data_IF_036478612781
#
_entry.id   IF_036478612781
#
_cell.length_a   1.000
_cell.length_b   1.000
_cell.length_c   1.000
_cell.angle_alpha   90.00
_cell.angle_beta   90.00
_cell.angle_gamma   90.00
#
_symmetry.space_group_name_H-M   'P 1'
#
loop_
_entity.id
_entity.type
_entity.pdbx_description
1 polymer ?
#
# COMPACT_ATOMS: atom_id res chain seq x y z
N UNK A 1 15.17 -19.92 -27.05
CA UNK A 1 13.41 -20.04 -26.73
C UNK A 1 13.16 -19.89 -25.97
N UNK A 2 12.44 -18.44 -25.27
CA UNK A 2 12.25 -18.47 -23.92
C UNK A 2 10.49 -18.72 -23.88
N UNK A 3 10.09 -19.43 -23.27
CA UNK A 3 8.38 -19.48 -22.98
C UNK A 3 7.85 -18.36 -22.99
N UNK A 4 6.71 -18.72 -23.10
CA UNK A 4 5.82 -17.05 -23.18
C UNK A 4 5.57 -16.77 -21.82
N UNK A 5 5.41 -15.36 -21.79
CA UNK A 5 5.26 -15.02 -20.19
C UNK A 5 3.52 -15.02 -19.65
N UNK A 6 3.41 -16.01 -19.53
CA UNK A 6 2.04 -15.77 -18.18
C UNK A 6 2.10 -14.66 -17.91
N UNK A 7 0.74 -13.67 -17.75
CA UNK A 7 0.61 -12.85 -16.89
C UNK A 7 0.83 -13.13 -16.06
N UNK A 8 1.69 -12.34 -14.72
CA UNK A 8 1.43 -12.66 -13.46
C UNK A 8 -0.27 -12.50 -12.81
N UNK A 9 -0.72 -11.70 -13.43
CA UNK A 9 -2.43 -11.89 -13.09
C UNK A 9 -3.28 -12.89 -12.52
N UNK A 10 -2.41 -13.76 -13.65
CA UNK A 10 -3.00 -15.31 -13.94
C UNK A 10 -2.50 -16.29 -12.27
N UNK A 11 -1.52 -15.66 -11.64
CA UNK A 11 -0.40 -16.65 -10.62
C UNK A 11 -0.84 -16.12 -9.22
N UNK A 12 -1.47 -15.03 -9.54
CA UNK A 12 -2.68 -13.81 -8.42
C UNK A 12 -3.66 -14.68 -8.19
N UNK A 13 -4.52 -15.08 -8.90
CA UNK A 13 -5.58 -15.15 -9.37
C UNK A 13 -5.42 -16.81 -8.52
N UNK A 14 -4.36 -17.59 -9.21
CA UNK A 14 -3.96 -19.20 -8.29
C UNK A 14 -3.60 -18.85 -6.98
N UNK A 15 -3.26 -18.15 -6.27
CA UNK A 15 -3.00 -17.69 -5.27
C UNK A 15 -4.17 -17.33 -4.04
N UNK A 16 -4.91 -16.97 -4.50
CA UNK A 16 -6.01 -16.26 -3.67
C UNK A 16 -7.53 -16.65 -4.19
N UNK A 17 -7.76 -17.50 -4.60
CA UNK A 17 -9.01 -17.94 -5.32
C UNK A 17 -9.04 -19.04 -5.67
N UNK A 18 -9.79 -19.42 -4.63
CA UNK A 18 -10.04 -21.58 -4.78
C UNK A 18 -10.99 -21.21 -6.78
N UNK A 19 -11.38 -22.54 -6.60
CA UNK A 19 -11.48 -22.93 -8.23
C UNK A 19 -12.93 -21.95 -8.19
N UNK A 20 -14.03 -21.88 -7.43
CA UNK A 20 -15.16 -21.03 -7.14
C UNK A 20 -15.02 -19.84 -7.49
N UNK A 21 -13.66 -19.18 -7.21
CA UNK A 21 -13.90 -17.98 -7.63
C UNK A 21 -13.69 -17.84 -9.23
N UNK A 22 -12.46 -18.39 -9.90
CA UNK A 22 -12.62 -18.08 -11.61
C UNK A 22 -13.82 -18.27 -11.93
N UNK A 23 -14.43 -19.32 -11.23
CA UNK A 23 -15.97 -19.24 -12.06
C UNK A 23 -16.61 -17.76 -12.27
N UNK A 24 -17.18 -17.60 -10.96
CA UNK A 24 -17.14 -15.96 -10.74
C UNK A 24 -16.67 -14.70 -11.48
N UNK A 25 -15.64 -14.98 -11.79
CA UNK A 25 -14.67 -13.89 -12.82
C UNK A 25 -15.38 -14.42 -14.21
N UNK A 26 -15.62 -15.54 -14.68
CA UNK A 26 -16.29 -15.88 -15.83
C UNK A 26 -18.04 -15.21 -15.90
N UNK A 27 -18.45 -15.66 -14.69
CA UNK A 27 -19.74 -14.46 -14.57
C UNK A 27 -20.33 -13.11 -14.30
N UNK A 28 -19.07 -12.71 -13.99
CA UNK A 28 -19.17 -11.13 -13.67
C UNK A 28 -19.59 -10.31 -14.84
N UNK A 29 -19.45 -10.86 -15.84
CA UNK A 29 -19.78 -9.95 -17.09
C UNK A 29 -20.82 -10.84 -17.73
N UNK A 30 -21.05 -12.16 -17.03
CA UNK A 30 -22.80 -12.65 -17.76
C UNK A 30 -23.46 -13.41 -16.75
N UNK A 31 -23.34 -11.95 -15.56
CA UNK A 31 -24.65 -12.05 -14.63
C UNK A 31 -25.13 -10.78 -14.98
N UNK A 32 -26.02 -10.57 -15.64
CA UNK A 32 -26.30 -9.33 -16.50
C UNK A 32 -27.17 -8.31 -16.00
N UNK A 33 -28.03 -8.78 -14.43
CA UNK A 33 -28.41 -7.81 -13.97
C UNK A 33 -28.45 -7.07 -13.24
N UNK A 34 -27.80 -7.05 -12.57
CA UNK A 34 -27.11 -5.75 -11.40
C UNK A 34 -27.02 -4.66 -12.35
N UNK A 35 -25.91 -5.17 -13.43
CA UNK A 35 -25.13 -3.85 -13.80
C UNK A 35 -25.90 -3.75 -14.80
N UNK A 36 -27.05 -4.23 -15.68
CA UNK A 36 -28.11 -3.97 -16.79
C UNK A 36 -28.88 -3.01 -16.12
N UNK A 37 -29.50 -3.16 -14.37
CA UNK A 37 -30.09 -2.33 -13.77
C UNK A 37 -29.66 -1.11 -13.77
N UNK A 38 -28.42 -0.85 -13.37
CA UNK A 38 -27.28 0.51 -12.75
C UNK A 38 -27.40 1.52 -13.95
N UNK A 39 -27.23 0.62 -15.61
CA UNK A 39 -26.73 1.26 -16.39
C UNK A 39 -28.35 1.76 -17.02
N UNK A 40 -29.25 0.81 -17.27
CA UNK A 40 -30.77 1.14 -17.05
C UNK A 40 -31.86 2.67 -16.40
N UNK A 41 -31.63 2.17 -15.08
CA UNK A 41 -31.85 3.37 -14.22
C UNK A 41 -31.63 4.69 -14.27
N UNK A 42 -30.60 5.00 -14.93
CA UNK A 42 -29.46 6.55 -15.06
C UNK A 42 -29.91 6.98 -16.63
N UNK A 43 -30.36 5.97 -17.65
CA UNK A 43 -30.50 6.25 -19.17
C UNK A 43 -31.38 7.63 -19.04
N UNK A 44 -30.66 8.64 -19.83
CA UNK A 44 -31.81 9.68 -19.18
C UNK A 44 -32.37 9.92 -20.88
N UNK A 45 -34.00 9.37 -20.60
CA UNK A 45 -34.98 9.84 -21.55
C UNK A 45 -34.73 11.13 -22.15
N UNK A 46 -34.08 10.81 -23.74
CA UNK A 46 -34.03 12.01 -24.69
C UNK A 46 -33.16 13.19 -24.58
N UNK A 47 -31.54 12.50 -23.93
CA UNK A 47 -30.28 13.28 -24.58
C UNK A 47 -29.31 12.21 -25.31
N UNK A 48 -28.37 12.95 -25.86
CA UNK A 48 -27.73 12.27 -26.65
C UNK A 48 -27.10 11.46 -25.85
N UNK A 49 -26.03 10.32 -26.47
CA UNK A 49 -25.72 9.31 -25.48
C UNK A 49 -24.15 10.18 -25.07
N UNK A 50 -23.65 10.58 -23.46
CA UNK A 50 -22.60 10.59 -23.74
C UNK A 50 -21.78 9.92 -23.66
N UNK A 51 -20.10 10.31 -24.06
CA UNK A 51 -19.59 9.00 -23.85
C UNK A 51 -19.18 7.72 -23.24
N UNK A 52 -19.22 8.78 -21.70
CA UNK A 52 -19.34 7.35 -20.66
C UNK A 52 -20.42 6.07 -20.91
N UNK A 53 -21.71 6.74 -20.94
CA UNK A 53 -22.49 5.84 -21.40
C UNK A 53 -22.36 5.04 -22.46
N UNK A 54 -21.65 5.62 -23.61
CA UNK A 54 -21.55 4.42 -24.51
C UNK A 54 -20.33 3.56 -24.16
N UNK A 55 -19.03 4.33 -23.54
CA UNK A 55 -18.52 3.23 -23.23
C UNK A 55 -18.52 1.97 -21.95
N UNK A 56 -19.86 2.48 -21.54
CA UNK A 56 -20.20 0.86 -20.21
C UNK A 56 -21.48 0.30 -21.31
N UNK A 57 -22.06 0.95 -22.20
CA UNK A 57 -22.92 0.58 -23.46
C UNK A 57 -22.00 -0.80 -24.27
N UNK A 58 -20.40 -0.05 -24.59
CA UNK A 58 -19.63 -0.97 -24.89
C UNK A 58 -19.02 -2.69 -24.71
N UNK A 59 -18.99 -1.81 -23.25
CA UNK A 59 -18.72 -2.92 -22.53
C UNK A 59 -19.41 -3.97 -22.25
N UNK A 60 -20.62 -3.64 -21.94
CA UNK A 60 -21.91 -4.75 -21.40
C UNK A 60 -22.64 -5.01 -22.92
N UNK A 61 -22.88 -4.73 -23.97
CA UNK A 61 -23.79 -4.91 -25.31
C UNK A 61 -23.24 -6.16 -26.07
N UNK A 62 -24.07 -6.44 -26.67
CA UNK A 62 -24.25 -7.56 -27.78
C UNK A 62 -23.86 -6.74 -28.65
N UNK A 63 -22.96 -7.03 -29.97
CA UNK A 63 -22.55 -6.48 -31.37
C UNK A 63 -23.32 -5.59 -32.29
N UNK A 64 -24.52 -5.06 -32.56
CA UNK A 64 -24.69 -4.00 -32.99
C UNK A 64 -24.98 -2.84 -32.16
N UNK A 65 -25.26 -3.15 -30.98
CA UNK A 65 -24.98 -1.73 -29.96
C UNK A 65 -23.54 -1.43 -29.78
N UNK A 66 -23.23 -2.30 -29.57
CA UNK A 66 -21.40 -2.12 -29.56
C UNK A 66 -20.82 -0.78 -30.55
N UNK A 67 -21.36 -1.47 -31.88
CA UNK A 67 -20.53 -0.18 -33.24
C UNK A 67 -21.24 0.98 -32.98
N UNK A 68 -22.46 1.28 -32.58
CA UNK A 68 -22.92 2.67 -32.37
C UNK A 68 -22.14 3.17 -30.98
N UNK A 69 -22.07 2.82 -30.07
CA UNK A 69 -21.10 3.06 -28.46
C UNK A 69 -19.92 3.22 -29.22
N UNK A 70 -18.90 2.59 -30.09
CA UNK A 70 -17.73 2.79 -30.74
C UNK A 70 -17.89 4.51 -31.67
N UNK A 71 -18.60 4.46 -32.08
CA UNK A 71 -19.20 5.54 -32.51
C UNK A 71 -19.47 7.00 -32.65
N UNK A 72 -20.31 6.68 -30.74
CA UNK A 72 -20.12 7.80 -30.39
C UNK A 72 -18.92 8.14 -29.28
N UNK A 73 -18.24 7.05 -29.06
CA UNK A 73 -17.06 7.22 -27.96
C UNK A 73 -15.93 8.05 -29.12
N UNK A 74 -15.61 7.27 -30.78
CA UNK A 74 -15.30 8.10 -31.36
C UNK A 74 -15.26 9.76 -31.85
N UNK A 75 -16.55 10.35 -32.17
CA UNK A 75 -17.27 11.45 -32.30
C UNK A 75 -16.88 12.58 -31.03
N UNK A 76 -17.36 11.52 -29.85
CA UNK A 76 -17.74 12.53 -28.44
C UNK A 76 -15.84 12.57 -27.97
N UNK A 77 -14.90 11.95 -28.42
CA UNK A 77 -13.57 11.45 -28.04
C UNK A 77 -12.97 13.01 -26.94
N UNK A 78 -12.59 12.87 -26.06
CA UNK A 78 -11.95 14.35 -25.06
C UNK A 78 -10.84 12.85 -24.13
N UNK A 79 -9.71 14.01 -24.20
CA UNK A 79 -8.76 12.88 -23.10
C UNK A 79 -9.14 12.68 -21.88
N UNK A 80 -9.77 13.16 -21.45
CA UNK A 80 -10.44 12.41 -20.01
C UNK A 80 -11.36 11.21 -19.97
N UNK A 81 -11.26 10.81 -21.15
CA UNK A 81 -11.63 9.26 -21.55
C UNK A 81 -10.77 8.30 -21.39
N UNK A 82 -9.78 8.87 -22.01
CA UNK A 82 -8.57 7.89 -21.79
C UNK A 82 -8.34 6.99 -20.33
N UNK A 83 -8.34 7.44 -19.31
CA UNK A 83 -7.91 6.41 -17.53
C UNK A 83 -9.23 5.87 -17.52
N UNK A 84 -10.56 6.44 -18.36
CA UNK A 84 -11.89 4.87 -18.40
C UNK A 84 -11.16 4.12 -18.77
N UNK A 85 -11.14 4.32 -19.78
CA UNK A 85 -10.49 3.26 -21.02
C UNK A 85 -9.55 2.59 -20.51
N UNK A 86 -8.29 3.09 -19.90
CA UNK A 86 -7.69 1.80 -20.07
C UNK A 86 -7.58 1.31 -18.37
N UNK A 87 -8.57 1.94 -17.50
CA UNK A 87 -9.14 0.89 -16.17
C UNK A 87 -10.16 -0.01 -16.68
N UNK A 88 -10.74 0.37 -18.26
CA UNK A 88 -11.86 -1.13 -18.49
C UNK A 88 -10.87 -1.63 -18.60
N UNK A 89 -9.95 -1.98 -19.72
CA UNK A 89 -9.06 -2.58 -20.56
C UNK A 89 -8.23 -3.39 -19.45
N UNK A 90 -8.21 -2.92 -18.30
CA UNK A 90 -8.10 -3.33 -16.84
C UNK A 90 -8.93 -4.52 -16.26
N UNK A 91 -9.97 -4.75 -16.13
CA UNK A 91 -10.78 -5.23 -15.63
C UNK A 91 -11.47 -6.33 -16.94
N UNK A 92 -10.91 -6.23 -18.27
CA UNK A 92 -11.48 -7.16 -19.20
C UNK A 92 -10.57 -8.38 -19.43
N UNK A 93 -11.07 -9.49 -19.21
CA UNK A 93 -10.03 -10.79 -19.21
C UNK A 93 -9.20 -10.49 -20.80
N UNK A 94 -8.01 -11.17 -19.84
CA UNK A 94 -7.43 -11.77 -21.17
C UNK A 94 -7.26 -11.84 -22.26
N UNK A 95 -7.67 -11.70 -23.63
CA UNK A 95 -7.65 -11.93 -24.77
C UNK A 95 -9.20 -12.54 -25.41
N UNK A 96 -10.09 -10.84 -24.43
CA UNK A 96 -11.46 -10.42 -24.73
C UNK A 96 -10.97 -9.67 -26.11
N UNK A 97 -12.20 -9.79 -27.09
CA UNK A 97 -12.15 -9.30 -28.24
C UNK A 97 -11.65 -7.39 -27.87
N UNK A 98 -12.58 -7.26 -27.42
CA UNK A 98 -13.49 -5.56 -26.97
C UNK A 98 -11.88 -4.88 -26.55
N UNK A 99 -10.82 -5.75 -26.05
CA UNK A 99 -9.69 -5.06 -25.48
C UNK A 99 -8.84 -4.80 -26.92
N UNK A 100 -9.11 -5.30 -27.60
CA UNK A 100 -8.31 -4.94 -29.05
C UNK A 100 -8.65 -3.58 -29.47
N UNK A 101 -10.04 -3.37 -29.89
CA UNK A 101 -11.01 -2.39 -30.47
C UNK A 101 -10.72 -1.03 -29.56
N UNK A 102 -10.15 -1.37 -27.90
CA UNK A 102 -10.09 -0.15 -27.34
C UNK A 102 -8.84 0.22 -27.39
N UNK A 103 -7.67 -0.71 -27.63
CA UNK A 103 -6.35 -0.53 -27.88
C UNK A 103 -6.10 0.68 -29.34
N UNK A 104 -6.82 0.08 -30.04
CA UNK A 104 -6.78 0.30 -31.48
C UNK A 104 -7.17 2.01 -31.33
N UNK A 105 -8.44 2.47 -30.50
CA UNK A 105 -9.12 3.46 -30.36
C UNK A 105 -8.22 4.34 -29.66
N UNK A 106 -7.63 4.16 -28.26
CA UNK A 106 -6.56 4.75 -27.44
C UNK A 106 -5.28 5.14 -28.64
N UNK A 107 -4.39 4.37 -29.69
CA UNK A 107 -3.53 4.65 -30.29
C UNK A 107 -3.93 5.67 -31.29
N UNK A 108 -5.07 5.32 -32.33
CA UNK A 108 -5.39 6.41 -32.96
C UNK A 108 -5.63 7.81 -32.08
N UNK A 109 -6.58 7.76 -30.98
CA UNK A 109 -6.77 8.97 -30.57
C UNK A 109 -5.83 10.11 -29.99
N UNK A 110 -4.47 9.28 -29.51
CA UNK A 110 -3.62 10.10 -28.68
C UNK A 110 -2.72 10.02 -29.64
N UNK A 111 -2.16 8.91 -30.54
CA UNK A 111 -1.39 9.11 -31.52
C UNK A 111 0.22 8.54 -31.13
N UNK A 112 -0.68 7.82 -29.83
CA UNK A 112 0.65 6.57 -29.00
C UNK A 112 0.61 5.55 -29.97
N UNK A 113 1.52 4.83 -29.98
CA UNK A 113 1.96 3.60 -30.11
C UNK A 113 2.90 3.34 -28.93
N UNK A 114 2.13 2.16 -28.22
CA UNK A 114 3.00 1.56 -26.83
C UNK A 114 2.57 0.26 -26.81
N UNK A 115 3.29 -0.81 -25.95
CA UNK A 115 2.93 -1.92 -25.49
C UNK A 115 1.35 -1.98 -25.58
N UNK A 116 0.39 -3.00 -26.35
CA UNK A 116 -0.76 -2.93 -25.52
C UNK A 116 -0.85 -3.80 -24.22
N UNK A 117 -0.56 -3.22 -23.07
CA UNK A 117 -0.66 -3.74 -21.75
C UNK A 117 -0.87 -2.32 -21.03
N UNK A 118 -1.48 -2.22 -20.00
CA UNK A 118 -1.97 -1.39 -18.92
C UNK A 118 -1.31 -0.52 -18.28
N UNK A 119 -0.03 -1.10 -18.15
CA UNK A 119 1.04 -0.64 -17.28
C UNK A 119 1.57 0.85 -18.23
N UNK A 120 2.29 0.17 -19.23
CA UNK A 120 2.86 1.84 -20.15
C UNK A 120 1.83 2.65 -20.08
N UNK A 121 0.91 2.68 -20.60
CA UNK A 121 -0.21 3.57 -20.54
C UNK A 121 -1.05 4.10 -19.19
N UNK A 122 -0.41 3.63 -18.24
CA UNK A 122 -0.94 4.37 -17.03
C UNK A 122 0.48 4.94 -16.61
N UNK A 123 1.18 4.94 -16.83
CA UNK A 123 2.96 5.39 -16.56
C UNK A 123 2.68 6.55 -17.57
N UNK A 124 2.25 6.56 -19.08
CA UNK A 124 2.26 8.04 -19.47
C UNK A 124 0.70 9.09 -19.36
N UNK A 125 0.11 8.16 -18.38
CA UNK A 125 -1.40 9.04 -18.49
C UNK A 125 -1.45 9.60 -17.33
N UNK A 126 -0.34 9.25 -16.35
CA UNK A 126 -0.23 9.78 -14.88
C UNK A 126 0.68 10.78 -15.33
N UNK A 127 1.30 11.33 -16.37
CA UNK A 127 2.55 12.65 -16.50
C UNK A 127 1.48 13.64 -17.11
N UNK A 128 -0.02 12.67 -18.28
CA UNK A 128 -0.48 13.71 -18.54
C UNK A 128 -1.41 15.26 -17.22
N UNK A 129 -1.52 16.44 -17.78
CA UNK A 129 -2.18 17.16 -17.09
C UNK A 129 -3.30 17.29 -18.09
N UNK A 130 -4.58 16.94 -17.44
CA UNK A 130 -6.13 17.45 -18.08
C UNK A 130 -7.19 17.46 -16.48
N UNK A 131 -8.19 17.80 -17.01
CA UNK A 131 -9.31 17.45 -16.26
C UNK A 131 -10.29 16.25 -16.41
N UNK A 132 -10.61 15.73 -14.78
CA UNK A 132 -10.97 14.50 -15.14
C UNK A 132 -12.62 14.61 -15.37
N UNK A 133 -12.61 13.62 -15.51
CA UNK A 133 -14.65 13.63 -16.40
C UNK A 133 -15.06 13.65 -14.85
N UNK A 134 -16.46 14.57 -14.92
CA UNK A 134 -17.15 14.85 -13.60
C UNK A 134 -17.75 13.51 -13.54
N UNK A 135 -18.47 12.93 -14.25
CA UNK A 135 -18.77 11.65 -13.44
C UNK A 135 -17.53 10.26 -13.68
N UNK A 136 -16.87 10.32 -13.60
CA UNK A 136 -15.64 9.42 -13.61
C UNK A 136 -15.47 8.80 -12.29
N UNK A 137 -15.92 9.42 -11.10
CA UNK A 137 -16.31 8.20 -9.92
C UNK A 137 -17.13 7.47 -10.08
N UNK A 138 -18.90 7.93 -10.61
CA UNK A 138 -19.78 7.14 -10.70
C UNK A 138 -19.27 6.22 -11.96
N UNK A 139 -18.43 6.36 -13.33
CA UNK A 139 -17.69 5.30 -13.79
C UNK A 139 -17.13 4.09 -13.41
N UNK A 140 -16.48 4.58 -12.57
CA UNK A 140 -15.23 3.61 -11.63
C UNK A 140 -16.12 2.92 -10.95
N UNK A 141 -17.10 2.79 -10.02
CA UNK A 141 -18.02 2.85 -9.53
C UNK A 141 -18.57 1.33 -10.02
N UNK A 142 -19.42 1.96 -11.18
CA UNK A 142 -20.40 0.67 -11.73
C UNK A 142 -19.46 0.05 -12.52
N UNK A 143 -18.17 0.22 -12.76
CA UNK A 143 -16.89 -0.89 -13.92
C UNK A 143 -16.49 -1.87 -12.36
N UNK A 144 -16.28 -1.40 -11.10
CA UNK A 144 -15.99 -2.07 -10.19
C UNK A 144 -17.41 -3.10 -9.47
N UNK A 145 -18.76 -3.31 -9.85
CA UNK A 145 -19.96 -3.19 -9.44
C UNK A 145 -19.78 -4.76 -9.43
N UNK A 146 -19.56 -5.58 -10.37
CA UNK A 146 -19.49 -6.97 -11.06
C UNK A 146 -18.31 -6.91 -10.00
N UNK A 147 -17.86 -6.88 -9.50
CA UNK A 147 -16.71 -7.45 -8.67
C UNK A 147 -16.85 -7.18 -6.99
N UNK A 148 -17.18 -6.87 -6.88
CA UNK A 148 -17.46 -6.22 -4.92
C UNK A 148 -18.50 -4.63 -5.14
N UNK A 149 -20.09 -5.20 -4.60
CA UNK A 149 -20.53 -3.87 -4.85
C UNK A 149 -20.36 -2.31 -4.02
N UNK A 150 -19.42 -2.99 -2.55
CA UNK A 150 -18.99 -2.13 -1.65
C UNK A 150 -17.79 -1.71 -1.96
N UNK A 151 -17.35 -1.40 -3.44
CA UNK A 151 -16.41 -0.80 -4.23
C UNK A 151 -17.31 0.99 -4.18
N UNK A 152 -18.50 1.12 -4.40
CA UNK A 152 -19.66 2.59 -4.41
C UNK A 152 -19.14 3.29 -3.39
N UNK A 153 -18.71 2.44 -2.13
CA UNK A 153 -18.59 3.69 -0.95
C UNK A 153 -17.39 4.49 -1.07
N UNK A 154 -16.57 4.35 -1.99
CA UNK A 154 -15.27 5.13 -1.77
C UNK A 154 -15.55 6.07 -3.22
N UNK A 155 -16.76 5.53 -4.36
CA UNK A 155 -16.74 5.99 -5.94
C UNK A 155 -18.32 6.57 -6.02
N UNK A 156 -18.48 7.86 -6.16
CA UNK A 156 -19.84 8.51 -6.15
C UNK A 156 -20.13 9.66 -6.70
N UNK A 157 -21.01 10.35 -7.62
CA UNK A 157 -20.82 11.78 -8.07
C UNK A 157 -20.52 13.01 -6.83
N UNK A 158 -19.60 13.32 -6.91
CA UNK A 158 -19.37 14.89 -6.04
C UNK A 158 -18.61 14.53 -4.60
N UNK A 159 -18.08 12.93 -4.70
CA UNK A 159 -17.36 12.78 -3.62
C UNK A 159 -16.15 13.31 -3.50
N UNK A 160 -16.03 13.59 -1.98
CA UNK A 160 -14.06 14.61 -1.75
C UNK A 160 -13.17 13.64 -1.28
N UNK A 161 -12.38 14.21 -2.67
CA UNK A 161 -10.89 13.53 -2.68
C UNK A 161 -9.84 14.25 -2.58
N UNK A 162 -8.49 13.75 -2.33
CA UNK A 162 -7.35 15.10 -2.14
C UNK A 162 -6.52 14.00 -3.08
N UNK A 163 -6.54 13.69 -4.15
CA UNK A 163 -5.55 12.46 -5.22
C UNK A 163 -6.27 12.14 -6.31
N UNK A 164 -5.43 11.86 -7.05
CA UNK A 164 -6.23 11.59 -8.69
C UNK A 164 -6.70 10.41 -8.49
N UNK A 165 -8.31 10.43 -8.87
CA UNK A 165 -9.21 9.11 -8.93
C UNK A 165 -8.44 7.87 -9.90
N UNK A 166 -8.02 8.70 -10.77
CA UNK A 166 -7.20 7.09 -12.08
C UNK A 166 -5.70 6.83 -11.54
N UNK A 167 -5.22 7.24 -10.15
CA UNK A 167 -4.06 6.48 -9.85
C UNK A 167 -4.74 5.77 -8.80
N UNK A 168 -6.07 5.54 -8.35
CA UNK A 168 -6.57 4.66 -7.69
C UNK A 168 -6.70 3.37 -8.26
N UNK A 169 -6.08 2.00 -8.50
CA UNK A 169 -5.70 1.04 -9.19
C UNK A 169 -6.42 -0.13 -8.46
N UNK A 170 -7.27 -0.72 -8.95
CA UNK A 170 -7.51 -2.40 -8.28
C UNK A 170 -6.80 -3.42 -8.10
N UNK A 171 -6.88 -3.31 -6.83
CA UNK A 171 -5.54 -4.49 -6.37
C UNK A 171 -5.53 -5.60 -7.05
N UNK A 172 -6.85 -6.24 -7.05
CA UNK A 172 -7.37 -7.81 -7.46
C UNK A 172 -8.14 -8.28 -7.29
N UNK A 173 -8.04 -7.50 -5.72
CA UNK A 173 -9.07 -8.31 -4.35
C UNK A 173 -10.72 -7.56 -4.26
N UNK A 174 -10.84 -8.58 -2.96
CA UNK A 174 -12.41 -7.49 -2.95
C UNK A 174 -12.12 -6.95 -1.21
N UNK A 175 -13.15 -5.97 -1.31
CA UNK A 175 -13.26 -5.68 0.16
C UNK A 175 -12.49 -6.65 1.23
N UNK A 176 -11.76 -6.31 1.98
CA UNK A 176 -11.53 -7.13 3.06
C UNK A 176 -10.75 -8.84 2.49
N UNK A 177 -10.81 -8.63 0.91
CA UNK A 177 -10.59 -10.11 -0.12
C UNK A 177 -8.78 -10.52 0.56
N UNK A 178 -8.22 -9.62 1.13
CA UNK A 178 -6.93 -9.85 1.85
C UNK A 178 -7.20 -9.76 3.32
N UNK A 179 -7.91 -10.96 4.41
CA UNK A 179 -8.48 -10.25 5.49
C UNK A 179 -8.00 -9.61 6.65
N UNK A 180 -7.96 -8.62 7.30
CA UNK A 180 -7.21 -7.71 8.52
C UNK A 180 -7.24 -8.87 9.55
N UNK A 181 -5.94 -9.05 10.37
CA UNK A 181 -6.28 -9.48 11.55
C UNK A 181 -6.98 -8.46 12.61
N UNK A 182 -7.96 -8.77 13.40
CA UNK A 182 -8.36 -7.56 14.34
C UNK A 182 -8.54 -8.80 15.95
N UNK A 183 -7.51 -8.13 16.65
CA UNK A 183 -7.61 -8.45 18.38
C UNK A 183 -6.84 -10.34 17.86
N UNK A 184 -5.85 -10.42 17.29
CA UNK A 184 -5.21 -11.21 16.64
C UNK A 184 -4.55 -12.05 18.33
N UNK A 185 -4.73 -13.89 18.45
CA UNK A 185 -4.27 -14.36 19.42
C UNK A 185 -2.64 -14.25 19.29
N UNK A 186 -1.76 -14.24 20.27
CA UNK A 186 -0.44 -14.38 20.76
C UNK A 186 0.11 -15.98 21.53
N UNK A 187 1.13 -16.02 21.46
CA UNK A 187 1.75 -17.17 22.18
C UNK A 187 2.97 -16.78 22.82
N UNK A 188 3.20 -16.76 23.69
CA UNK A 188 4.93 -17.37 24.16
C UNK A 188 5.80 -16.75 23.19
N UNK A 189 7.21 -16.28 23.51
CA UNK A 189 8.27 -16.76 22.49
C UNK A 189 8.81 -18.06 22.68
N UNK A 190 8.45 -18.74 23.87
CA UNK A 190 8.96 -20.46 23.86
C UNK A 190 7.52 -21.10 23.02
N UNK A 191 6.67 -20.63 22.93
CA UNK A 191 5.75 -21.64 21.93
C UNK A 191 5.71 -21.23 20.96
N UNK A 192 6.72 -19.85 20.73
CA UNK A 192 6.67 -19.89 18.49
C UNK A 192 7.44 -20.54 18.24
N UNK A 193 7.69 -21.76 18.13
CA UNK A 193 8.55 -23.00 17.34
C UNK A 193 8.64 -22.82 16.19
N UNK A 194 7.20 -22.46 15.45
CA UNK A 194 7.37 -22.38 13.86
C UNK A 194 8.51 -20.97 13.34
N UNK A 195 9.21 -20.45 14.23
CA UNK A 195 9.96 -19.15 13.69
C UNK A 195 11.67 -19.63 14.22
N UNK A 196 12.10 -19.27 13.07
CA UNK A 196 13.59 -19.66 13.10
C UNK A 196 14.26 -18.49 13.25
N UNK A 197 15.50 -18.44 13.78
CA UNK A 197 16.44 -17.16 13.88
C UNK A 197 16.40 -16.36 13.64
N UNK A 198 16.38 -16.68 12.19
CA UNK A 198 16.82 -15.44 10.80
C UNK A 198 15.35 -14.57 10.29
N UNK A 199 14.10 -15.44 10.67
CA UNK A 199 12.37 -14.96 10.39
C UNK A 199 12.38 -13.52 10.78
N UNK A 200 12.12 -13.50 9.56
CA UNK A 200 11.96 -11.51 9.75
C UNK A 200 10.80 -11.27 10.97
N UNK A 201 10.54 -10.27 11.34
CA UNK A 201 9.27 -9.94 12.31
C UNK A 201 9.24 -8.58 12.38
N UNK A 202 8.68 -7.83 12.99
CA UNK A 202 7.51 -6.76 12.79
C UNK A 202 7.53 -6.37 14.46
N UNK A 203 8.68 -5.80 14.87
CA UNK A 203 8.44 -5.63 16.40
C UNK A 203 7.93 -4.08 16.98
N UNK A 204 7.32 -4.26 17.85
CA UNK A 204 6.23 -3.30 18.25
C UNK A 204 6.26 -3.25 20.42
N UNK A 205 6.86 -1.93 20.49
CA UNK A 205 7.04 -1.79 22.17
C UNK A 205 6.14 -0.97 22.46
N UNK A 206 5.56 -0.88 23.23
CA UNK A 206 4.93 0.41 23.65
C UNK A 206 4.57 0.21 25.33
N UNK A 207 4.79 1.03 26.22
CA UNK A 207 4.46 0.78 27.44
C UNK A 207 4.84 0.10 28.34
N UNK A 208 6.06 -0.26 27.63
CA UNK A 208 6.39 -1.62 28.42
C UNK A 208 6.12 -3.09 28.16
N UNK A 209 4.99 -3.20 26.90
CA UNK A 209 4.67 -4.84 25.89
C UNK A 209 5.71 -4.58 25.12
N UNK A 210 5.86 -5.68 24.92
CA UNK A 210 6.61 -6.21 23.53
C UNK A 210 6.17 -7.17 22.59
N UNK A 211 5.29 -6.77 21.54
CA UNK A 211 5.21 -7.84 20.74
C UNK A 211 5.70 -8.24 19.32
N UNK A 212 5.92 -9.24 18.75
CA UNK A 212 6.58 -9.51 17.31
C UNK A 212 5.58 -10.26 16.30
N UNK A 213 5.32 -9.64 15.54
CA UNK A 213 4.55 -10.23 14.60
C UNK A 213 4.86 -10.31 12.98
N UNK A 214 5.10 -11.76 12.86
CA UNK A 214 6.00 -12.14 11.58
C UNK A 214 5.81 -11.61 10.48
N UNK A 215 7.01 -11.28 9.36
CA UNK A 215 6.44 -10.85 8.24
C UNK A 215 5.60 -12.00 7.54
N UNK A 216 6.20 -13.29 7.42
CA UNK A 216 5.45 -14.73 6.94
C UNK A 216 3.93 -14.75 6.94
N UNK A 217 3.57 -14.18 8.42
CA UNK A 217 1.77 -13.75 8.28
C UNK A 217 1.18 -12.72 7.90
N UNK A 218 2.01 -11.66 8.19
CA UNK A 218 1.50 -10.46 7.41
C UNK A 218 1.47 -10.39 6.25
N UNK A 219 2.12 -11.09 5.53
CA UNK A 219 2.63 -10.92 4.17
C UNK A 219 1.16 -11.47 4.02
N UNK A 220 0.07 -12.31 4.21
CA UNK A 220 -0.71 -12.89 3.96
C UNK A 220 -2.35 -11.90 4.55
N UNK A 221 -2.05 -11.10 5.40
CA UNK A 221 -3.18 -9.86 6.15
C UNK A 221 -3.22 -8.76 5.75
N UNK A 222 -1.77 -8.67 5.75
CA UNK A 222 -1.63 -7.00 5.20
C UNK A 222 -2.23 -5.59 5.99
N UNK A 223 -2.58 -5.86 7.14
CA UNK A 223 -3.06 -5.42 8.38
C UNK A 223 -3.64 -5.88 9.34
N UNK A 224 -3.16 -5.27 10.91
CA UNK A 224 -4.14 -5.73 11.67
C UNK A 224 -4.42 -4.88 12.34
N UNK A 225 -5.38 -4.48 13.56
CA UNK A 225 -5.83 -3.91 14.59
C UNK A 225 -5.78 -4.50 15.72
N UNK A 226 -4.94 -3.89 17.04
CA UNK A 226 -4.47 -4.86 17.86
C UNK A 226 -4.13 -3.56 19.12
N UNK A 227 -4.08 -3.70 20.50
CA UNK A 227 -3.94 -3.09 21.72
C UNK A 227 -2.60 -3.57 22.33
N UNK A 228 -1.23 -2.39 22.34
CA UNK A 228 -0.22 -3.19 22.74
C UNK A 228 0.11 -2.06 23.71
N UNK A 229 0.06 -2.17 24.89
CA UNK A 229 0.77 -1.36 25.81
C UNK A 229 -0.06 -0.71 26.34
N UNK A 230 -1.61 -1.04 26.52
CA UNK A 230 -2.82 -0.39 26.26
C UNK A 230 -3.52 0.44 25.46
N UNK A 231 -2.46 0.62 24.31
CA UNK A 231 -2.54 1.41 23.06
C UNK A 231 -3.40 1.11 21.90
N UNK A 232 -4.15 1.68 21.57
CA UNK A 232 -5.09 0.95 20.32
C UNK A 232 -4.23 1.35 18.89
N UNK A 233 -3.78 -0.04 18.28
CA UNK A 233 -2.54 0.38 17.36
C UNK A 233 -3.40 0.00 16.34
N UNK A 234 -3.28 0.06 14.72
CA UNK A 234 -3.11 -0.30 13.25
C UNK A 234 -1.80 -0.32 13.03
N UNK A 235 -1.83 -1.58 12.17
CA UNK A 235 -0.15 -1.49 11.08
C UNK A 235 -1.13 -2.00 9.89
N UNK A 236 -0.51 -1.39 8.86
CA UNK A 236 -0.54 -1.72 7.91
C UNK A 236 0.68 -1.77 6.98
N UNK A 237 0.33 -3.39 6.71
CA UNK A 237 1.58 -3.67 5.93
C UNK A 237 1.22 -3.98 4.18
N UNK A 238 1.62 -2.79 3.51
CA UNK A 238 2.02 -3.28 2.27
C UNK A 238 3.26 -4.02 1.83
N UNK A 239 2.82 -5.06 1.51
CA UNK A 239 3.72 -6.36 1.10
C UNK A 239 4.80 -5.61 -0.14
N UNK A 240 3.61 -5.45 -1.30
CA UNK A 240 4.75 -5.09 -2.60
C UNK A 240 5.12 -3.96 -2.10
N UNK A 241 5.02 -3.14 -1.31
CA UNK A 241 6.21 -2.11 -1.26
C UNK A 241 7.16 -2.22 0.13
N UNK A 242 6.73 -3.55 0.43
CA UNK A 242 7.90 -4.18 1.82
C UNK A 242 7.60 -2.82 2.86
N UNK A 243 6.57 -1.88 3.06
CA UNK A 243 6.41 -0.71 4.34
C UNK A 243 5.55 -1.67 4.99
N UNK A 244 5.95 -1.45 6.24
CA UNK A 244 4.77 -1.42 7.56
C UNK A 244 4.79 -0.05 7.96
N UNK A 245 3.69 0.20 8.56
CA UNK A 245 3.24 1.14 9.32
C UNK A 245 2.62 1.66 10.31
N UNK A 246 2.89 1.55 11.05
CA UNK A 246 2.02 1.39 12.45
C UNK A 246 1.50 2.87 13.22
N UNK A 247 0.63 3.03 13.36
CA UNK A 247 -0.52 4.17 14.07
C UNK A 247 -1.70 3.72 15.20
N UNK A 248 -1.35 4.89 15.74
CA UNK A 248 -2.10 5.17 16.98
C UNK A 248 -4.04 5.33 16.14
N UNK A 249 -4.30 3.96 16.74
CA UNK A 249 -6.05 4.25 16.48
C UNK A 249 -6.80 5.34 16.63
N UNK A 250 -6.08 6.43 17.85
CA UNK A 250 -7.25 7.23 18.17
C UNK A 250 -6.93 8.30 17.76
N UNK A 251 -7.75 9.34 17.46
CA UNK A 251 -7.48 11.00 16.87
C UNK A 251 -8.00 11.86 17.97
N UNK A 252 -7.72 12.59 19.13
CA UNK A 252 -8.68 13.24 19.52
C UNK A 252 -9.53 11.92 20.36
N UNK A 253 -10.68 12.58 20.36
CA UNK A 253 -12.12 11.45 20.91
C UNK A 253 -12.40 10.69 20.43
N UNK A 254 -11.94 10.64 18.89
CA UNK A 254 -12.32 9.38 17.84
C UNK A 254 -11.35 8.20 17.58
N UNK A 255 -11.86 6.67 17.63
CA UNK A 255 -11.09 5.86 17.20
C UNK A 255 -11.40 5.24 15.67
N UNK A 256 -10.56 4.75 15.25
CA UNK A 256 -10.75 4.15 13.74
C UNK A 256 -10.20 2.89 13.96
N UNK A 257 -11.00 2.02 13.69
CA UNK A 257 -10.68 0.52 13.26
C UNK A 257 -10.56 0.60 11.32
N UNK A 258 -9.68 -0.01 11.17
CA UNK A 258 -9.43 -0.02 9.70
C UNK A 258 -9.32 -1.80 9.46
N UNK A 259 -9.92 -1.67 8.07
CA UNK A 259 -10.05 -2.54 6.90
C UNK A 259 -8.84 -2.46 5.50
N UNK A 260 -8.99 -3.36 4.69
CA UNK A 260 -8.16 -4.13 3.83
C UNK A 260 -9.09 -3.35 1.90
N UNK A 261 -9.07 -2.31 1.57
CA UNK A 261 -9.71 -1.73 0.46
C UNK A 261 -9.57 -2.91 -0.45
N UNK A 262 -8.43 -2.96 -0.93
CA UNK A 262 -8.50 -3.81 -1.94
C UNK A 262 -8.37 -3.05 -3.51
N UNK A 263 -8.09 -1.05 -3.13
CA UNK A 263 -7.50 -0.34 -3.76
C UNK A 263 -5.71 -0.19 -3.57
N UNK A 264 -5.05 0.29 -4.56
CA UNK A 264 -4.04 0.72 -4.10
C UNK A 264 -3.93 2.25 -4.92
N UNK A 265 -2.89 3.53 -4.75
CA UNK A 265 -2.45 4.21 -4.77
C UNK A 265 -1.29 4.67 -4.72
N UNK A 266 -0.73 4.64 -6.01
CA UNK A 266 1.14 4.48 -6.90
C UNK A 266 1.49 3.58 -6.14
N UNK A 267 0.41 1.87 -6.85
CA UNK A 267 1.57 1.05 -5.99
C UNK A 267 0.81 0.83 -4.59
N UNK A 268 1.00 2.03 -3.53
CA UNK A 268 0.58 1.78 -1.74
C UNK A 268 -0.57 1.52 -1.77
N UNK A 269 -0.91 0.72 -0.55
CA UNK A 269 -2.08 -0.02 0.00
C UNK A 269 -3.02 1.54 -0.05
N UNK A 270 -4.04 1.22 0.10
CA UNK A 270 -5.29 1.95 0.19
C UNK A 270 -5.65 1.10 1.45
N UNK A 271 -5.92 2.12 2.94
CA UNK A 271 -7.35 1.40 3.91
C UNK A 271 -8.07 2.15 4.27
N UNK A 272 -9.10 1.78 4.30
CA UNK A 272 -10.73 2.25 4.88
C UNK A 272 -10.53 2.41 6.44
N UNK A 273 -11.43 3.65 6.87
CA UNK A 273 -11.82 3.20 8.34
C UNK A 273 -13.19 2.50 8.22
N UNK A 274 -13.54 1.47 8.81
CA UNK A 274 -14.77 1.13 9.18
C UNK A 274 -15.80 2.12 10.24
N UNK A 275 -16.00 3.25 10.16
CA UNK A 275 -16.99 4.06 10.82
C UNK A 275 -17.38 4.79 9.61
N UNK A 276 -16.52 5.60 9.05
CA UNK A 276 -16.80 6.45 7.90
C UNK A 276 -16.88 5.81 6.08
N UNK A 277 -16.07 4.61 6.25
CA UNK A 277 -15.83 4.18 5.28
C UNK A 277 -14.50 5.21 4.19
N UNK A 278 -13.90 6.05 4.52
CA UNK A 278 -13.22 6.86 4.11
C UNK A 278 -12.12 5.81 3.70
N UNK A 279 -11.00 6.27 2.47
CA UNK A 279 -10.01 5.88 2.54
C UNK A 279 -8.63 6.40 2.68
N UNK A 280 -8.40 5.50 3.38
CA UNK A 280 -6.44 6.50 4.06
C UNK A 280 -5.66 5.94 3.40
N UNK A 281 -4.47 6.96 3.13
CA UNK A 281 -3.30 6.70 2.50
C UNK A 281 -2.32 5.76 3.67
N UNK A 282 -1.99 4.16 3.40
CA UNK A 282 -1.05 3.57 4.23
C UNK A 282 -0.08 4.40 5.10
N UNK A 283 0.95 5.38 4.25
CA UNK A 283 1.73 5.17 4.20
C UNK A 283 1.92 6.98 4.78
N UNK A 284 0.87 7.75 4.57
CA UNK A 284 0.57 8.96 5.17
C UNK A 284 -0.02 8.90 6.58
N UNK A 285 -0.95 8.19 6.44
CA UNK A 285 -1.94 8.08 7.93
C UNK A 285 -2.83 9.18 7.34
N UNK A 286 -3.31 9.76 6.27
CA UNK A 286 -4.59 10.55 6.08
C UNK A 286 -5.64 10.17 5.16
N UNK A 287 -6.92 10.67 5.44
CA UNK A 287 -8.20 10.44 4.63
C UNK A 287 -7.72 11.11 3.32
N UNK A 288 -8.03 10.30 2.22
CA UNK A 288 -7.63 10.80 0.71
C UNK A 288 -8.96 10.16 -0.35
N UNK A 289 -9.74 9.87 0.28
CA UNK A 289 -10.98 9.58 -0.72
C UNK A 289 -12.35 9.99 0.60
N UNK A 290 -13.40 10.47 0.27
CA UNK A 290 -14.93 9.93 1.51
C UNK A 290 -14.90 11.15 2.36
N UNK A 291 -15.69 10.90 3.18
CA UNK A 291 -16.51 11.53 4.64
C UNK A 291 -15.02 12.39 4.88
N UNK A 292 -14.09 12.09 5.32
CA UNK A 292 -13.12 12.35 6.23
C UNK A 292 -12.14 13.09 5.01
N UNK A 293 -11.79 13.25 3.63
CA UNK A 293 -11.13 14.21 2.79
C UNK A 293 -11.42 15.46 3.22
N UNK A 294 -10.26 15.61 3.63
CA UNK A 294 -9.87 17.60 3.95
C UNK A 294 -10.20 18.16 5.40
N UNK A 295 -10.76 16.78 6.34
CA UNK A 295 -10.89 17.45 7.59
C UNK A 295 -9.53 17.52 8.60
N UNK A 296 -8.58 17.66 8.04
CA UNK A 296 -7.48 17.64 8.63
C UNK A 296 -6.82 16.51 9.40
N UNK A 297 -7.63 15.28 9.24
CA UNK A 297 -7.23 14.32 10.68
C UNK A 297 -6.17 13.54 9.66
N UNK A 298 -5.18 13.43 10.72
CA UNK A 298 -4.02 12.49 10.55
C UNK A 298 -3.49 11.69 11.28
N UNK A 299 -3.75 10.17 11.74
CA UNK A 299 -3.16 9.13 12.14
C UNK A 299 -1.44 9.88 13.56
N UNK A 300 -1.71 9.79 14.00
CA UNK A 300 -0.25 9.37 14.80
C UNK A 300 0.54 8.43 14.14
N UNK A 301 2.04 8.27 14.07
CA UNK A 301 2.98 6.71 13.80
C UNK A 301 3.26 6.79 14.77
N UNK A 302 3.92 5.76 15.49
CA UNK A 302 4.48 4.59 16.09
C UNK A 302 5.33 4.43 15.62
N UNK A 303 6.61 3.78 15.99
CA UNK A 303 7.90 3.09 16.52
C UNK A 303 7.50 1.55 15.78
N UNK A 304 8.08 1.34 15.13
CA UNK A 304 7.98 -0.24 14.46
C UNK A 304 9.66 -0.52 13.71
N UNK A 305 10.08 -1.69 14.41
CA UNK A 305 11.19 -2.14 13.78
C UNK A 305 11.10 -3.28 12.69
N UNK A 306 11.40 -3.63 11.67
CA UNK A 306 11.86 -4.57 11.20
C UNK A 306 13.20 -5.29 11.41
N UNK A 307 13.14 -6.87 12.31
CA UNK A 307 14.12 -7.02 12.52
C UNK A 307 14.65 -8.62 12.67
N UNK A 308 15.36 -9.40 12.95
CA UNK A 308 15.03 -11.00 13.01
C UNK A 308 14.52 -11.03 13.93
N UNK A 309 13.87 -12.53 14.26
CA UNK A 309 13.47 -13.42 15.38
C UNK A 309 14.28 -12.89 16.52
N UNK A 310 15.42 -13.84 16.43
CA UNK A 310 16.57 -14.22 17.39
C UNK A 310 16.90 -12.22 17.23
N UNK A 311 17.55 -11.35 17.45
CA UNK A 311 17.35 -9.98 17.73
C UNK A 311 16.36 -9.54 18.19
N UNK A 312 14.90 -9.67 17.36
CA UNK A 312 13.92 -9.20 18.94
C UNK A 312 13.72 -10.07 20.28
N UNK A 313 13.64 -11.40 20.41
CA UNK A 313 13.94 -12.29 21.55
C UNK A 313 14.80 -12.05 22.54
N UNK A 314 16.14 -11.55 22.00
CA UNK A 314 17.20 -11.54 22.59
C UNK A 314 16.72 -10.16 23.78
N UNK A 315 16.57 -9.09 22.93
CA UNK A 315 15.98 -7.85 23.23
C UNK A 315 14.54 -7.90 24.48
N UNK A 316 14.11 -8.86 24.03
CA UNK A 316 12.88 -8.81 24.60
C UNK A 316 12.16 -10.05 25.07
N UNK A 317 13.04 -10.68 26.20
CA UNK A 317 12.76 -12.31 26.08
C UNK A 317 10.87 -12.34 27.30
N UNK A 318 10.63 -11.57 27.44
CA UNK A 318 8.54 -11.59 27.58
C UNK A 318 7.82 -11.35 26.72
N UNK A 319 8.55 -11.48 25.33
CA UNK A 319 7.72 -10.66 24.24
C UNK A 319 6.89 -11.82 23.97
N UNK A 320 5.33 -10.91 23.71
CA UNK A 320 4.86 -12.70 22.91
C UNK A 320 4.60 -12.22 21.01
N UNK A 321 3.83 -13.54 20.28
CA UNK A 321 4.14 -13.50 19.00
C UNK A 321 3.04 -13.63 18.50
N UNK A 322 2.74 -13.27 17.70
CA UNK A 322 1.56 -13.54 16.62
C UNK A 322 1.33 -15.21 16.43
N UNK A 323 0.48 -15.51 16.52
CA UNK A 323 -0.03 -17.06 16.42
C UNK A 323 -0.62 -17.55 14.69
N UNK A 324 0.23 -18.61 14.68
CA UNK A 324 -0.51 -19.00 13.66
C UNK A 324 -2.36 -19.17 13.13
N UNK A 325 -2.76 -19.45 14.64
CA UNK A 325 -3.91 -19.61 14.78
C UNK A 325 -4.83 -18.08 14.68
N UNK A 326 -5.25 -17.55 13.23
CA UNK A 326 -5.36 -16.33 13.03
C UNK A 326 -6.42 -16.35 12.69
N UNK A 327 -7.34 -17.68 12.55
CA UNK A 327 -8.39 -18.19 12.22
C UNK A 327 -8.91 -18.33 10.84
N UNK A 328 -7.90 -18.20 9.76
CA UNK A 328 -7.93 -18.42 8.16
C UNK A 328 -6.68 -19.60 8.11
N UNK A 329 -7.10 -20.16 6.80
CA UNK A 329 -6.25 -21.19 5.95
C UNK A 329 -5.78 -20.89 5.03
N UNK A 330 -4.42 -20.12 5.28
CA UNK A 330 -3.27 -20.16 4.81
C UNK A 330 -1.93 -20.45 4.83
N UNK A 331 -0.44 -21.05 4.05
CA UNK A 331 0.22 -21.16 4.48
C UNK A 331 1.37 -20.84 4.97
N UNK A 332 1.69 -20.17 5.83
CA UNK A 332 2.91 -19.32 6.75
C UNK A 332 4.10 -19.73 6.40
N UNK A 333 4.79 -20.68 5.48
CA UNK A 333 5.65 -20.95 5.86
C UNK A 333 6.21 -19.56 5.12
N UNK A 334 7.78 -20.01 5.33
CA UNK A 334 8.40 -18.71 5.43
C UNK A 334 8.64 -18.32 3.67
N UNK A 335 8.50 -16.90 3.17
CA UNK A 335 8.88 -17.49 1.85
C UNK A 335 7.83 -17.07 0.68
N UNK A 336 6.59 -17.89 1.49
CA UNK A 336 5.59 -18.67 0.59
C UNK A 336 4.65 -17.99 -0.25
N UNK A 337 4.32 -16.41 0.91
CA UNK A 337 3.32 -15.33 0.29
C UNK A 337 4.44 -14.29 -0.72
N UNK A 338 3.60 -14.05 -1.90
CA UNK A 338 4.48 -13.32 -3.11
C UNK A 338 6.35 -13.73 -3.57
N UNK A 339 6.41 -14.96 -3.33
CA UNK A 339 7.71 -15.25 -3.58
C UNK A 339 8.06 -14.88 -4.85
N UNK A 340 7.47 -15.15 -6.02
CA UNK A 340 8.00 -14.57 -7.42
C UNK A 340 8.20 -13.31 -7.65
N UNK A 341 7.26 -12.34 -7.00
CA UNK A 341 7.40 -10.63 -6.61
C UNK A 341 8.53 -10.36 -6.07
N UNK A 342 8.82 -11.05 -4.85
CA UNK A 342 10.59 -10.85 -4.67
C UNK A 342 11.57 -11.49 -5.08
N UNK A 343 11.35 -12.27 -6.04
CA UNK A 343 12.47 -12.61 -6.59
C UNK A 343 12.78 -11.97 -8.04
N UNK A 344 12.61 -10.61 -8.04
CA UNK A 344 12.78 -10.26 -9.64
C UNK A 344 12.56 -8.49 -9.14
N UNK A 345 12.82 -7.77 -9.93
CA UNK A 345 12.96 -6.02 -9.20
C UNK A 345 11.76 -5.73 -10.06
N UNK A 346 10.99 -6.37 -10.78
CA UNK A 346 9.45 -6.45 -11.49
C UNK A 346 8.51 -5.48 -10.68
N UNK A 347 7.79 -4.56 -11.02
CA UNK A 347 6.58 -4.06 -10.35
C UNK A 347 5.19 -4.69 -10.70
N UNK A 348 4.57 -4.90 -10.00
CA UNK A 348 3.05 -5.47 -10.19
C UNK A 348 2.67 -4.79 -10.38
N UNK A 349 2.41 -3.26 -9.83
CA UNK A 349 1.50 -2.22 -10.26
C UNK A 349 2.19 -1.23 -10.93
N UNK A 350 1.47 -0.50 -11.42
CA UNK A 350 2.62 0.82 -11.81
C UNK A 350 2.47 2.08 -11.14
N UNK A 351 3.73 2.47 -11.36
CA UNK A 351 4.10 3.93 -10.63
C UNK A 351 4.17 5.11 -11.84
N UNK A 352 3.94 6.61 -10.96
CA UNK A 352 4.21 7.35 -12.02
C UNK A 352 5.34 8.00 -12.58
N UNK A 353 6.49 7.15 -11.80
CA UNK A 353 7.84 7.18 -12.39
C UNK A 353 8.78 6.21 -11.83
N UNK A 354 10.11 5.42 -12.02
CA UNK A 354 10.77 4.89 -11.63
C UNK A 354 11.87 5.83 -11.49
N UNK A 355 12.65 5.90 -10.16
CA UNK A 355 13.80 6.47 -9.65
C UNK A 355 15.18 5.41 -9.70
N UNK A 356 15.92 5.61 -10.61
CA UNK A 356 16.82 4.70 -11.00
C UNK A 356 18.22 5.19 -10.40
N UNK A 357 18.04 6.03 -8.96
CA UNK A 357 19.11 6.09 -8.30
C UNK A 357 19.38 4.88 -7.11
N UNK A 358 18.28 3.99 -7.20
CA UNK A 358 18.15 2.50 -6.18
C UNK A 358 17.49 1.87 -6.94
N UNK A 359 17.61 0.75 -6.98
CA UNK A 359 16.77 -0.47 -7.37
C UNK A 359 15.24 -0.46 -7.11
N UNK A 360 14.45 -1.05 -7.99
CA UNK A 360 13.02 -0.68 -7.38
C UNK A 360 13.03 -1.47 -5.73
N UNK A 361 13.13 -2.70 -5.65
CA UNK A 361 13.06 -3.17 -4.70
C UNK A 361 14.06 -3.09 -3.69
N UNK A 362 15.48 -1.73 -3.69
CA UNK A 362 16.46 -1.69 -2.53
C UNK A 362 15.22 -1.34 -1.56
N UNK A 363 15.54 -2.02 -0.19
CA UNK A 363 15.39 -1.59 0.79
C UNK A 363 15.65 0.13 1.69
N UNK A 364 14.82 0.66 2.32
CA UNK A 364 15.27 2.20 2.88
C UNK A 364 14.88 2.28 4.18
N UNK A 365 15.31 2.82 4.82
CA UNK A 365 14.84 3.52 6.25
C UNK A 365 13.93 4.71 5.98
N UNK A 366 12.79 5.06 5.90
CA UNK A 366 12.24 6.00 5.56
C UNK A 366 11.22 6.75 6.53
N UNK A 367 11.43 7.62 6.50
CA UNK A 367 11.23 8.57 7.43
C UNK A 367 10.22 9.80 7.43
N UNK A 368 9.42 10.51 8.04
CA UNK A 368 8.44 11.82 7.44
C UNK A 368 8.46 12.97 8.85
N UNK A 369 9.51 13.60 8.10
CA UNK A 369 9.07 14.80 9.98
C UNK A 369 8.36 16.05 9.00
N UNK A 370 7.36 16.45 9.51
CA UNK A 370 6.42 17.76 9.39
C UNK A 370 6.47 17.71 7.63
N UNK A 371 6.25 16.82 7.11
CA UNK A 371 5.91 16.54 5.60
C UNK A 371 7.30 16.80 4.73
N UNK A 372 8.51 16.74 5.79
CA UNK A 372 9.59 16.23 4.43
C UNK A 372 10.19 14.80 5.22
N UNK A 373 10.07 14.42 4.02
CA UNK A 373 10.72 13.09 3.69
C UNK A 373 11.89 12.30 3.14
N UNK A 374 12.70 11.39 4.20
CA UNK A 374 13.70 11.12 3.77
C UNK A 374 13.82 9.56 3.89
N UNK A 375 14.78 8.98 2.79
CA UNK A 375 14.68 7.85 2.95
C UNK A 375 16.60 7.44 2.78
N UNK A 376 17.07 6.74 3.46
CA UNK A 376 18.38 5.93 3.88
C UNK A 376 18.63 4.44 2.83
N UNK A 377 19.28 4.49 2.48
CA UNK A 377 19.76 2.84 1.75
C UNK A 377 20.05 2.41 2.72
N UNK A 378 19.87 0.97 3.27
CA UNK A 378 20.11 -0.32 4.13
C UNK A 378 21.09 -0.34 4.13
N UNK A 379 21.72 -0.39 3.04
CA UNK A 379 23.15 -1.02 2.56
C UNK A 379 24.42 0.13 2.77
N UNK A 380 24.22 1.41 2.98
CA UNK A 380 24.48 2.43 3.51
C UNK A 380 24.74 2.35 4.95
N UNK A 381 23.60 2.30 5.53
CA UNK A 381 23.39 1.94 7.22
C UNK A 381 24.01 1.44 7.61
N UNK A 382 23.87 -0.06 6.77
CA UNK A 382 24.93 -1.48 7.24
C UNK A 382 26.56 -0.76 7.33
N UNK A 383 26.77 0.32 6.71
CA UNK A 383 28.71 0.98 6.69
C UNK A 383 28.78 1.60 7.82
N UNK A 384 27.23 2.56 7.90
CA UNK A 384 27.34 3.76 8.68
C UNK A 384 26.15 3.26 10.13
N UNK A 385 26.85 2.64 10.75
CA UNK A 385 26.08 2.17 12.18
C UNK A 385 25.55 3.27 12.85
N UNK A 386 26.46 4.38 12.70
CA UNK A 386 25.78 5.06 14.05
C UNK A 386 25.96 6.64 13.21
N UNK A 387 24.58 7.16 12.21
CA UNK A 387 24.86 8.18 11.46
C UNK A 387 23.97 9.35 12.22
N UNK A 388 24.43 10.40 11.71
CA UNK A 388 23.27 11.73 11.91
C UNK A 388 22.91 12.31 11.15
N UNK A 389 21.81 12.91 11.03
CA UNK A 389 21.20 13.98 9.91
C UNK A 389 20.82 14.48 10.46
N UNK A 390 20.19 15.86 9.40
CA UNK A 390 18.48 16.71 10.14
C UNK A 390 17.67 16.02 8.77
N UNK A 391 16.76 16.49 9.10
CA UNK A 391 14.87 16.02 8.55
C UNK A 391 14.13 17.07 8.57
N UNK A 392 13.61 18.04 7.90
CA UNK A 392 12.44 19.07 8.44
C UNK A 392 13.38 19.73 9.84
N UNK A 393 14.46 20.13 9.55
CA UNK A 393 14.98 21.13 10.74
C UNK A 393 15.30 20.28 12.15
N UNK A 394 14.35 19.56 12.49
CA UNK A 394 14.84 18.12 13.30
C UNK A 394 16.20 17.38 12.89
N UNK A 395 17.12 17.66 13.90
CA UNK A 395 18.34 16.55 14.17
C UNK A 395 18.15 15.27 14.70
N UNK A 396 18.49 14.41 14.48
CA UNK A 396 18.43 13.00 14.58
C UNK A 396 19.48 12.38 13.98
N UNK A 397 19.70 10.87 14.61
CA UNK A 397 20.88 10.09 14.67
C UNK A 397 19.99 8.98 14.52
N UNK A 398 20.57 7.71 13.27
CA UNK A 398 20.19 6.85 13.17
C UNK A 398 21.26 5.44 13.59
N UNK A 399 20.78 4.75 14.44
CA UNK A 399 21.48 3.26 14.98
C UNK A 399 21.16 2.00 14.11
N UNK A 400 22.14 1.27 13.36
CA UNK A 400 22.10 0.31 13.00
C UNK A 400 22.79 -0.81 13.91
N UNK A 401 21.74 -1.83 14.69
CA UNK A 401 22.27 -2.84 15.08
C UNK A 401 22.71 -4.35 14.69
N UNK A 402 23.01 -5.24 15.34
CA UNK A 402 24.01 -6.31 14.49
C UNK A 402 23.19 -7.37 13.96
N UNK A 403 21.96 -7.00 14.04
CA UNK A 403 20.87 -7.83 13.16
C UNK A 403 20.86 -6.97 11.80
N UNK A 404 21.58 -5.40 11.31
CA UNK A 404 20.84 -4.71 10.72
C UNK A 404 19.36 -3.65 10.60
N UNK A 405 18.98 -3.95 12.03
CA UNK A 405 17.87 -3.10 12.46
C UNK A 405 18.02 -1.79 12.67
N UNK A 406 17.04 -1.01 12.13
CA UNK A 406 17.31 0.60 12.58
C UNK A 406 16.41 1.05 13.09
N UNK A 407 17.08 2.22 14.06
CA UNK A 407 16.25 3.18 15.31
C UNK A 407 16.96 4.26 14.47
N UNK A 408 15.98 5.24 14.87
CA UNK A 408 16.07 6.58 14.67
C UNK A 408 15.34 7.24 15.75
N UNK A 409 16.32 8.19 16.27
CA UNK A 409 15.76 9.11 17.67
C UNK A 409 16.54 10.43 17.30
N UNK A 410 15.65 11.68 17.84
CA UNK A 410 15.61 12.76 17.92
C UNK A 410 17.50 13.17 18.69
N UNK A 411 18.35 13.98 18.18
CA UNK A 411 19.45 14.19 18.73
C UNK A 411 19.69 15.75 19.21
N UNK A 412 18.62 16.37 18.80
CA UNK A 412 18.99 17.80 18.88
C UNK A 412 19.68 18.04 20.33
N UNK A 413 20.98 18.88 20.23
CA UNK A 413 21.76 19.69 20.87
C UNK A 413 22.78 18.26 21.62
N UNK A 414 23.16 16.93 20.83
CA UNK A 414 23.65 16.22 21.29
C UNK A 414 24.57 15.18 20.24
N UNK A 415 25.89 15.28 19.94
CA UNK A 415 26.21 14.65 19.21
C UNK A 415 26.78 12.91 19.77
N UNK A 416 26.27 12.03 19.07
CA UNK A 416 27.09 10.91 19.17
C UNK A 416 28.16 10.68 18.73
N UNK A 417 29.55 9.57 19.55
CA UNK A 417 30.30 9.03 19.33
C UNK A 417 30.59 7.76 18.77
N UNK A 418 29.75 6.64 19.31
CA UNK A 418 30.07 5.73 19.27
C UNK A 418 29.35 4.75 20.03
N UNK A 419 28.75 3.80 19.62
CA UNK A 419 27.82 2.85 19.77
C UNK A 419 28.37 1.31 19.84
N UNK A 420 27.52 0.33 20.64
CA UNK A 420 28.12 -0.96 21.13
C UNK A 420 27.05 -1.92 20.32
N UNK A 421 26.12 -1.59 19.31
CA UNK A 421 25.25 -2.00 18.44
C UNK A 421 24.59 -2.71 18.99
N UNK A 422 23.95 -2.44 20.51
CA UNK A 422 23.34 -3.44 21.77
C UNK A 422 22.39 -2.20 21.93
N UNK A 423 23.27 -1.88 23.61
CA UNK A 423 22.23 -1.19 24.35
C UNK A 423 23.13 0.34 24.92
N UNK A 424 24.41 0.58 24.74
CA UNK A 424 24.76 2.09 24.99
C UNK A 424 25.73 2.45 24.03
N UNK A 425 25.24 3.54 24.22
CA UNK A 425 25.67 4.76 23.10
C UNK A 425 26.37 6.08 23.83
N UNK A 426 27.40 6.45 23.31
CA UNK A 426 28.62 7.46 23.96
C UNK A 426 28.36 8.38 23.02
N UNK A 427 28.45 10.00 24.12
CA UNK A 427 28.14 10.91 23.18
C UNK A 427 29.55 11.55 22.98
N UNK A 428 29.77 12.81 22.14
CA UNK A 428 31.28 13.52 22.20
C UNK A 428 31.95 14.00 23.81
N UNK A 429 30.53 14.18 24.70
CA UNK A 429 31.53 14.51 26.12
C UNK A 429 31.72 13.21 26.67
N UNK A 430 31.42 12.18 26.15
CA UNK A 430 32.10 10.83 26.88
C UNK A 430 30.83 9.99 27.87
N UNK A 431 29.89 10.76 28.07
CA UNK A 431 28.36 10.27 28.68
C UNK A 431 28.44 9.47 27.60
N UNK A 432 27.71 8.05 28.84
CA UNK A 432 27.02 6.67 28.19
C UNK A 432 25.13 7.02 28.05
N UNK A 433 24.96 6.95 27.23
CA UNK A 433 23.39 7.08 26.91
C UNK A 433 22.71 5.80 26.89
N UNK A 434 21.68 5.28 27.74
CA UNK A 434 20.80 4.03 27.80
C UNK A 434 20.10 3.95 25.92
N UNK A 435 20.22 3.00 25.02
CA UNK A 435 19.20 2.52 24.03
C UNK A 435 17.80 2.00 24.40
N UNK A 436 17.19 2.62 24.27
CA UNK A 436 16.07 1.38 24.54
C UNK A 436 15.01 1.53 22.95
N UNK A 437 13.52 0.81 23.10
CA UNK A 437 12.91 1.24 22.02
C UNK A 437 11.93 2.12 21.82
N UNK A 438 12.21 2.85 23.01
CA UNK A 438 11.06 4.20 23.25
C UNK A 438 11.84 5.34 23.02
N UNK A 439 13.41 5.28 23.56
CA UNK A 439 13.73 6.75 23.52
C UNK A 439 15.72 6.21 24.17
N UNK A 440 15.96 6.98 23.63
CA UNK A 440 17.94 7.62 24.13
C UNK A 440 18.02 8.13 25.59
N UNK A 441 18.43 7.31 26.63
CA UNK A 441 18.36 7.89 28.20
C UNK A 441 19.61 8.18 28.72
N UNK A 442 19.95 9.51 29.12
CA UNK A 442 21.23 9.87 29.00
C UNK A 442 21.40 9.40 31.38
N UNK A 443 22.56 9.57 31.61
CA UNK A 443 22.90 8.75 33.28
C UNK A 443 22.34 10.08 33.76
N UNK A 444 21.98 11.60 33.42
CA UNK A 444 21.25 12.39 34.39
C UNK A 444 19.53 12.70 33.80
N UNK A 445 18.76 11.64 33.31
CA UNK A 445 17.93 10.90 32.69
C UNK A 445 17.20 11.74 32.31
N UNK A 446 17.52 13.06 30.83
CA UNK A 446 16.96 13.10 29.70
C UNK A 446 17.21 12.40 28.80
N UNK A 447 15.95 12.24 27.96
CA UNK A 447 15.67 11.80 26.82
C UNK A 447 15.35 12.44 25.77
N UNK A 448 15.59 11.14 24.70
CA UNK A 448 15.61 11.42 23.45
C UNK A 448 15.25 10.17 22.75
N UNK A 449 13.99 10.88 22.40
CA UNK A 449 12.63 10.31 22.23
C UNK A 449 13.07 9.38 20.62
N UNK A 450 12.32 8.28 20.35
CA UNK A 450 12.53 7.38 19.12
C UNK A 450 11.66 8.05 18.55
N UNK A 451 12.01 8.19 17.04
CA UNK A 451 11.09 8.58 15.86
C UNK A 451 10.52 7.41 15.05
N UNK A 452 9.57 7.55 14.37
CA UNK A 452 8.50 6.53 13.49
C UNK A 452 8.96 6.74 12.60
N UNK A 453 10.80 5.74 12.23
CA UNK A 453 10.77 4.97 11.07
C UNK A 453 10.16 4.17 10.87
N UNK A 454 10.42 3.25 9.36
CA UNK A 454 10.56 2.18 8.91
C UNK A 454 10.83 2.26 7.82
N UNK A 455 10.84 0.42 7.37
CA UNK A 455 11.55 0.24 5.90
C UNK A 455 10.52 0.15 4.96
N UNK A 456 11.01 0.21 3.60
CA UNK A 456 10.19 0.50 2.40
C UNK A 456 11.07 0.26 1.50
N UNK A 457 10.58 -0.52 0.40
CA UNK A 457 10.56 -0.67 -0.91
C UNK A 457 11.33 0.76 -1.32
N UNK A 458 12.52 1.02 -2.33
CA UNK A 458 12.72 2.67 -3.07
C UNK A 458 11.69 3.02 -3.96
N UNK A 459 10.63 2.23 -4.50
CA UNK A 459 10.06 2.39 -5.28
C UNK A 459 8.67 2.71 -4.84
N UNK A 460 8.20 2.28 -3.94
CA UNK A 460 7.15 2.53 -3.52
C UNK A 460 7.19 3.86 -2.47
N UNK A 461 8.19 4.34 -1.69
CA UNK A 461 8.59 5.58 -1.06
C UNK A 461 8.80 6.28 -2.31
N UNK A 462 9.48 6.48 -3.37
CA UNK A 462 9.65 7.66 -4.19
C UNK A 462 8.39 7.98 -4.66
N UNK A 463 7.31 6.99 -5.09
CA UNK A 463 5.92 7.21 -5.99
C UNK A 463 5.17 8.04 -5.37
N UNK A 464 5.23 7.78 -3.95
CA UNK A 464 4.53 8.63 -2.70
C UNK A 464 5.27 10.24 -2.64
N UNK A 465 6.45 10.22 -2.40
CA UNK A 465 7.45 11.27 -2.08
C UNK A 465 8.26 11.32 -3.18
N UNK A 466 8.00 11.74 -4.09
CA UNK A 466 9.44 11.70 -5.44
C UNK A 466 9.92 13.33 -4.55
N UNK A 467 9.95 13.75 -4.03
CA UNK A 467 11.06 15.00 -3.53
C UNK A 467 11.98 14.74 -2.29
N UNK A 468 11.37 13.08 -1.81
CA UNK A 468 12.36 12.56 -0.68
C UNK A 468 13.61 12.90 -1.15
N UNK A 469 14.57 13.24 0.33
CA UNK A 469 15.66 13.14 0.32
C UNK A 469 16.44 11.65 0.51
N UNK A 470 17.34 10.98 -0.19
CA UNK A 470 18.38 10.04 -0.78
C UNK A 470 19.34 9.67 0.38
N UNK A 471 19.58 9.52 0.56
CA UNK A 471 21.46 8.93 1.68
C UNK A 471 21.36 8.03 0.88
N UNK A 472 22.82 7.71 0.22
CA UNK A 472 23.35 6.51 0.04
C UNK A 472 24.67 6.26 -0.25
#
# INVERSE_FOLDING_TARGET
MMPPRKTLLSLLLGLFISERAVALTTSAFGGCDVFTRAVQSKSPSGREEDAIWALLNFLNNKTPARLESLATLDSQWAMNLVPMIVESLRVLQPGDPRSQVLWSLLEKKTGKSMERSTHPWFRWLWRQQFAMHTDYPEFKAVLHLGIDERFRWWFYSGMPHSIRLDEIVWGGVKVDGIPPLDHPRFVSAQEAAYLEKKNVVFGVYLNGEARAYPKRILAWHELFNDTVGGVDVTCAYCTLCGAAVLYAQQIGKRKFDFGTSGFLFRSNKLMYDRQTRSLWSALEGVPVTGKLTGSGLKLTRLPIITTTWEAWKEAHSQTTVLSLETGYKRDYGEGVAYRDYFATQDLMFPVPGEDKRLKNKQEVVALLIDNQAAAYDTAFLAKNLLYHDTVGGQALVILTDISRANRVYEAQGVSFSSWDRKSRLIDKMGHAWRVSEEALVSPSGEERRRLPAHRAFWFGWHAQFPNSQLTR
#
